data_IF_654037708004
#
_entry.id   IF_654037708004
#
_cell.length_a   1.000
_cell.length_b   1.000
_cell.length_c   1.000
_cell.angle_alpha   90.00
_cell.angle_beta   90.00
_cell.angle_gamma   90.00
#
_symmetry.space_group_name_H-M   'P 1'
#
loop_
_entity.id
_entity.type
_entity.pdbx_description
1 polymer ?
#
# COMPACT_ATOMS: atom_id res chain seq x y z
N UNK A 1 -7.79 -9.61 -10.68
CA UNK A 1 -6.60 -9.68 -10.51
C UNK A 1 -6.43 -10.73 -8.84
N UNK A 2 -5.58 -11.57 -9.44
CA UNK A 2 -4.72 -12.57 -8.10
C UNK A 2 -4.17 -11.22 -7.30
N UNK A 3 -3.64 -11.90 -5.70
CA UNK A 3 -3.09 -11.42 -4.69
C UNK A 3 -1.62 -11.88 -5.21
N UNK A 4 -0.73 -12.26 -5.72
CA UNK A 4 0.07 -12.38 -6.84
C UNK A 4 0.43 -11.24 -7.88
N UNK A 5 -0.58 -10.92 -8.66
CA UNK A 5 -0.50 -9.75 -9.58
C UNK A 5 -1.00 -8.29 -8.98
N UNK A 6 -1.24 -8.22 -7.84
CA UNK A 6 -1.62 -6.95 -7.62
C UNK A 6 -0.34 -6.84 -6.48
N UNK A 7 0.15 -7.74 -5.92
CA UNK A 7 1.66 -7.46 -5.38
C UNK A 7 2.81 -6.88 -6.26
N UNK A 8 2.83 -7.72 -7.67
CA UNK A 8 3.94 -7.59 -8.42
C UNK A 8 3.85 -5.98 -8.99
N UNK A 9 2.41 -5.78 -9.38
CA UNK A 9 2.18 -4.33 -9.91
C UNK A 9 2.72 -3.28 -9.10
N UNK A 10 2.40 -3.10 -7.22
CA UNK A 10 2.84 -2.37 -6.40
C UNK A 10 4.50 -2.50 -6.20
N UNK A 11 4.90 -3.36 -6.43
CA UNK A 11 6.17 -3.64 -6.71
C UNK A 11 7.38 -3.29 -7.49
N UNK A 12 6.71 -3.08 -8.54
CA UNK A 12 7.30 -2.42 -9.92
C UNK A 12 7.14 -0.79 -9.92
N UNK A 13 6.23 0.10 -9.24
CA UNK A 13 5.99 1.06 -8.97
C UNK A 13 6.31 1.40 -8.16
N UNK A 14 5.94 1.30 -6.86
CA UNK A 14 6.43 1.87 -5.37
C UNK A 14 7.57 1.36 -5.16
N UNK A 15 8.79 2.38 -5.02
CA UNK A 15 10.12 2.34 -4.44
C UNK A 15 9.80 2.41 -2.50
N UNK A 16 11.11 1.56 -1.87
CA UNK A 16 11.21 1.57 -0.24
C UNK A 16 11.15 2.91 0.04
N UNK A 17 11.72 3.84 -0.55
CA UNK A 17 11.60 5.49 -0.08
C UNK A 17 10.18 6.49 0.45
N UNK A 18 8.80 5.45 -0.73
CA UNK A 18 7.56 5.94 -0.20
C UNK A 18 6.74 5.50 0.84
N UNK A 19 7.43 4.30 1.78
CA UNK A 19 6.71 3.87 2.47
C UNK A 19 7.68 3.83 3.94
N UNK A 20 8.24 5.25 4.01
CA UNK A 20 9.04 5.65 5.34
C UNK A 20 8.47 6.71 5.80
N UNK A 21 7.36 7.43 5.47
CA UNK A 21 6.77 8.60 6.09
C UNK A 21 6.05 8.09 6.63
N UNK A 22 5.73 8.56 8.27
CA UNK A 22 4.69 8.65 9.14
C UNK A 22 3.95 10.11 9.27
N UNK A 23 4.48 10.84 8.20
CA UNK A 23 3.68 12.27 8.16
C UNK A 23 2.43 11.95 7.51
N UNK A 24 0.89 12.51 7.79
CA UNK A 24 -0.58 12.15 7.63
C UNK A 24 -0.54 12.63 6.08
N UNK A 25 0.58 13.73 5.57
CA UNK A 25 0.64 14.22 4.00
C UNK A 25 0.98 12.97 3.05
N UNK A 26 1.85 11.95 3.83
CA UNK A 26 2.42 10.54 2.72
C UNK A 26 1.20 9.66 2.73
N UNK A 27 0.47 9.73 3.43
CA UNK A 27 -0.70 8.54 3.59
C UNK A 27 -1.75 8.97 2.99
N UNK A 28 -2.08 10.07 2.20
CA UNK A 28 -3.02 9.85 1.22
C UNK A 28 -2.42 10.18 -0.48
N UNK A 29 -0.66 10.75 -0.18
CA UNK A 29 -0.27 10.35 -1.15
C UNK A 29 0.31 9.48 -1.62
N UNK A 30 0.37 8.24 -0.71
CA UNK A 30 0.71 7.04 -1.11
C UNK A 30 -0.74 6.16 -1.41
N UNK A 31 -1.87 6.64 -0.80
CA UNK A 31 -2.74 6.17 -1.04
C UNK A 31 -3.75 6.49 -2.56
N UNK A 32 -3.32 7.76 -3.20
CA UNK A 32 -3.71 7.88 -4.50
C UNK A 32 -2.89 7.66 -5.49
N UNK A 33 -1.13 7.22 -5.36
CA UNK A 33 -0.42 6.22 -6.14
C UNK A 33 -1.05 4.62 -5.61
N UNK A 34 -1.42 4.12 -4.86
CA UNK A 34 -1.75 2.78 -4.94
C UNK A 34 -3.32 2.89 -5.76
N UNK A 35 -3.82 3.71 -5.44
CA UNK A 35 -4.67 3.77 -6.66
C UNK A 35 -4.95 4.19 -8.20
N UNK A 36 -4.00 4.74 -7.88
CA UNK A 36 -3.48 5.01 -9.38
C UNK A 36 -2.98 3.32 -10.58
N UNK A 37 -1.92 3.42 -9.52
CA UNK A 37 -1.47 1.86 -9.99
C UNK A 37 -2.57 0.36 -10.03
N UNK A 38 -3.78 0.83 -9.62
CA UNK A 38 -4.96 -0.35 -9.19
C UNK A 38 -5.97 0.54 -8.73
N UNK A 39 -6.64 1.03 -10.24
CA UNK A 39 -7.94 2.26 -10.03
C UNK A 39 -8.93 1.12 -10.28
N UNK A 40 -8.88 -0.04 -9.93
CA UNK A 40 -9.93 -0.90 -9.66
C UNK A 40 -10.56 -0.69 -8.65
N UNK A 41 -10.01 -0.37 -7.44
CA UNK A 41 -9.97 -0.21 -5.73
C UNK A 41 -10.25 1.14 -5.64
N UNK A 42 -11.56 1.51 -4.91
CA UNK A 42 -11.79 3.14 -4.47
C UNK A 42 -10.69 3.50 -3.64
N UNK A 43 -10.83 4.54 -3.86
CA UNK A 43 -9.30 5.44 -2.81
C UNK A 43 -9.82 5.23 -1.31
N UNK A 44 -11.25 4.97 -0.80
CA UNK A 44 -11.27 4.77 0.86
C UNK A 44 -10.86 3.35 0.83
N UNK A 45 -11.03 2.17 0.02
CA UNK A 45 -10.54 0.87 0.29
C UNK A 45 -9.46 0.95 0.59
N UNK A 46 -8.91 1.83 -0.43
CA UNK A 46 -7.05 1.81 -0.35
C UNK A 46 -6.34 2.33 0.83
N UNK A 47 -7.43 3.51 1.00
CA UNK A 47 -6.94 4.67 2.07
C UNK A 47 -7.07 3.56 3.62
N UNK A 48 -8.09 2.97 3.55
CA UNK A 48 -8.40 2.10 5.07
C UNK A 48 -7.15 0.76 5.09
N UNK A 49 -6.46 0.19 3.74
CA UNK A 49 -6.36 -1.05 3.68
C UNK A 49 -4.67 -0.54 4.32
N UNK A 50 -4.58 0.94 3.70
CA UNK A 50 -2.88 1.49 4.11
C UNK A 50 -3.13 1.79 5.86
N UNK A 51 -4.16 2.33 6.36
CA UNK A 51 -4.32 2.62 7.68
C UNK A 51 -4.05 1.22 8.43
N UNK A 52 -4.55 0.05 7.92
CA UNK A 52 -4.66 -1.28 8.49
C UNK A 52 -2.54 -1.68 8.27
N UNK A 53 -2.22 -1.55 7.47
CA UNK A 53 -1.09 -1.66 7.09
C UNK A 53 0.03 -1.08 8.44
N UNK A 54 -0.52 0.13 8.60
CA UNK A 54 0.51 1.58 8.79
C UNK A 54 0.17 0.70 10.74
N UNK A 55 -1.28 0.72 11.18
CA UNK A 55 -1.14 -0.06 12.74
C UNK A 55 -0.63 -1.19 13.16
N UNK A 56 -0.45 -2.23 11.62
CA UNK A 56 0.52 -3.46 12.21
C UNK A 56 1.71 -3.60 11.76
N UNK A 57 2.57 -2.66 10.87
CA UNK A 57 3.56 -2.77 10.27
C UNK A 57 4.37 -1.37 11.22
N UNK A 58 5.09 -1.38 12.35
CA UNK A 58 5.90 -0.32 12.96
C UNK A 58 7.13 0.19 12.57
N UNK A 59 7.81 1.26 12.57
CA UNK A 59 9.15 1.57 11.76
C UNK A 59 10.21 0.60 12.56
N UNK A 60 11.36 0.23 11.98
CA UNK A 60 11.28 0.63 10.54
C UNK A 60 10.64 -0.41 9.52
N UNK A 61 10.04 0.16 8.58
CA UNK A 61 8.97 -0.75 7.75
C UNK A 61 9.89 -1.58 6.59
N UNK A 62 9.93 -2.55 6.17
CA UNK A 62 10.36 -3.32 5.37
C UNK A 62 9.12 -3.12 4.34
N UNK A 63 9.60 -2.77 3.29
CA UNK A 63 8.62 -2.24 2.05
C UNK A 63 8.54 -3.68 1.55
N UNK A 64 9.00 -4.98 1.27
CA UNK A 64 8.46 -6.13 0.67
C UNK A 64 7.22 -6.13 2.18
N UNK A 65 7.52 -6.20 3.04
CA UNK A 65 6.60 -7.14 3.99
C UNK A 65 5.32 -6.47 4.36
N UNK A 66 5.56 -4.58 3.85
CA UNK A 66 4.44 -3.63 3.57
C UNK A 66 3.23 -3.92 2.73
N UNK A 67 4.30 -3.97 1.63
CA UNK A 67 3.12 -4.25 -0.10
C UNK A 67 2.81 -5.74 -0.22
N UNK A 68 3.43 -6.67 0.53
CA UNK A 68 2.77 -8.18 0.58
C UNK A 68 1.36 -7.90 1.83
N UNK A 69 1.73 -7.01 2.85
CA UNK A 69 0.58 -6.68 3.73
C UNK A 69 -0.72 -6.12 2.83
N UNK A 70 -0.15 -5.41 2.29
CA UNK A 70 -1.44 -4.61 1.42
C UNK A 70 -2.10 -5.23 0.50
N UNK A 71 -1.29 -5.65 -0.08
CA UNK A 71 -1.82 -6.73 -1.24
C UNK A 71 -2.85 -7.90 -0.78
N UNK A 72 -2.69 -8.27 0.90
CA UNK A 72 -3.86 -9.49 1.38
C UNK A 72 -4.81 -8.75 1.50
N UNK A 73 -4.99 -7.38 2.31
CA UNK A 73 -5.86 -6.46 2.69
C UNK A 73 -6.84 -6.03 1.48
N UNK A 74 -5.82 -5.97 0.07
CA UNK A 74 -6.96 -5.53 -0.96
C UNK A 74 -7.68 -6.64 -1.45
N UNK A 75 -7.79 -7.78 -1.17
CA UNK A 75 -7.98 -8.77 -1.66
C UNK A 75 -9.18 -9.72 -1.00
N UNK A 76 -9.22 -9.95 0.43
CA UNK A 76 -9.86 -9.66 1.42
C UNK A 76 -11.42 -8.74 1.46
#
# INVERSE_FOLDING_TARGET
MTHYQIRKELHSQISDRFIYTEEYQDMYYFTKLVHLILPRFDEETVLNAVRKCNKEIKYPRKSKHYLKRLSELLTE
#
